data_IF_586926181878
#
_entry.id   IF_586926181878
#
_cell.length_a   1.000
_cell.length_b   1.000
_cell.length_c   1.000
_cell.angle_alpha   90.00
_cell.angle_beta   90.00
_cell.angle_gamma   90.00
#
_symmetry.space_group_name_H-M   'P 1'
#
loop_
_entity.id
_entity.type
_entity.pdbx_description
1 polymer ?
#
# COMPACT_ATOMS: atom_id res chain seq x y z
N UNK A 1 -19.06 -14.49 5.86
CA UNK A 1 -18.59 -13.32 5.61
C UNK A 1 -17.17 -13.46 4.37
N UNK A 2 -17.16 -12.27 3.82
CA UNK A 2 -15.46 -12.22 3.22
C UNK A 2 -14.45 -12.26 4.26
N UNK A 3 -13.12 -12.80 4.00
CA UNK A 3 -12.69 -12.78 4.71
C UNK A 3 -11.67 -11.68 4.90
N UNK A 4 -10.58 -11.32 6.13
CA UNK A 4 -9.70 -9.67 6.05
C UNK A 4 -9.29 -10.17 4.56
N UNK A 5 -8.44 -10.98 4.58
CA UNK A 5 -7.45 -10.94 3.36
C UNK A 5 -8.90 -10.70 1.83
N UNK A 6 -9.58 -10.78 1.54
CA UNK A 6 -10.21 -10.43 0.70
C UNK A 6 -10.80 -8.96 0.64
N UNK A 7 -11.26 -8.36 2.01
CA UNK A 7 -11.54 -6.91 1.99
C UNK A 7 -10.44 -5.99 1.71
N UNK A 8 -9.13 -7.06 2.13
CA UNK A 8 -8.02 -5.75 2.23
C UNK A 8 -7.26 -6.04 0.71
N UNK A 9 -7.88 -7.01 -0.15
CA UNK A 9 -7.33 -7.09 -1.93
C UNK A 9 -8.41 -6.63 -2.42
N UNK A 10 -9.36 -6.61 -2.53
CA UNK A 10 -10.04 -5.79 -2.75
C UNK A 10 -10.24 -3.94 -2.32
N UNK A 11 -9.70 -3.70 -1.55
CA UNK A 11 -9.27 -2.19 -1.41
C UNK A 11 -8.05 -1.61 -2.37
N UNK A 12 -6.93 -2.68 -2.34
CA UNK A 12 -5.78 -2.42 -2.94
C UNK A 12 -6.59 -2.18 -4.20
N UNK A 13 -7.04 -3.14 -5.04
CA UNK A 13 -7.20 -3.01 -5.95
C UNK A 13 -8.29 -1.92 -6.46
N UNK A 14 -9.11 -1.01 -5.84
CA UNK A 14 -9.40 0.08 -5.82
C UNK A 14 -8.78 1.10 -5.75
N UNK A 15 -7.14 1.30 -5.97
CA UNK A 15 -6.44 2.22 -6.13
C UNK A 15 -5.58 2.62 -7.08
N UNK A 16 -6.56 2.85 -8.37
CA UNK A 16 -6.42 3.33 -9.69
C UNK A 16 -5.64 4.86 -9.32
N UNK A 17 -4.80 5.09 -10.29
CA UNK A 17 -4.03 3.90 -11.66
C UNK A 17 -2.87 2.92 -10.75
N UNK A 18 -2.57 2.64 -9.95
CA UNK A 18 -1.58 2.34 -9.23
C UNK A 18 -2.15 0.42 -9.39
N UNK A 19 -3.18 0.51 -8.86
CA UNK A 19 -3.53 -0.59 -8.76
C UNK A 19 -5.32 -0.90 -9.55
N UNK A 20 -5.56 -2.18 -10.31
CA UNK A 20 -6.76 -2.53 -10.81
C UNK A 20 -7.40 -3.86 -10.24
N UNK A 21 -8.69 -4.20 -10.32
CA UNK A 21 -9.20 -5.29 -9.87
C UNK A 21 -8.78 -6.40 -11.34
N UNK A 22 -8.46 -7.42 -10.81
CA UNK A 22 -8.61 -8.51 -12.08
C UNK A 22 -9.04 -9.78 -11.20
N UNK A 23 -9.42 -10.47 -12.21
CA UNK A 23 -9.75 -12.03 -12.01
C UNK A 23 -8.54 -13.18 -12.75
N UNK A 24 -8.28 -13.74 -11.92
CA UNK A 24 -7.28 -15.07 -12.39
C UNK A 24 -7.96 -16.16 -11.10
N UNK A 25 -8.49 -17.59 -12.32
CA UNK A 25 -8.52 -19.02 -11.99
C UNK A 25 -10.01 -18.55 -11.57
N UNK A 26 -10.67 -17.65 -11.49
CA UNK A 26 -12.04 -17.36 -10.52
C UNK A 26 -12.00 -16.52 -9.43
N UNK A 27 -10.85 -16.27 -8.79
CA UNK A 27 -10.68 -15.37 -8.04
C UNK A 27 -10.18 -13.95 -8.51
N UNK A 28 -11.08 -13.29 -7.63
CA UNK A 28 -10.67 -11.65 -7.45
C UNK A 28 -9.56 -11.27 -6.85
N UNK A 29 -8.69 -10.70 -7.73
CA UNK A 29 -7.20 -10.24 -7.20
C UNK A 29 -7.15 -8.27 -7.44
N UNK A 30 -5.97 -8.31 -6.78
CA UNK A 30 -5.64 -6.72 -7.38
C UNK A 30 -4.40 -6.71 -8.10
N UNK A 31 -4.32 -6.21 -8.99
CA UNK A 31 -2.91 -6.32 -9.86
C UNK A 31 -2.16 -4.68 -10.37
N UNK A 32 -1.36 -4.61 -9.47
CA UNK A 32 -0.31 -3.36 -10.04
C UNK A 32 -0.45 -3.21 -11.71
N UNK A 33 -0.66 -2.30 -11.79
CA UNK A 33 -0.59 -1.41 -13.31
C UNK A 33 0.78 -0.97 -13.42
N UNK A 34 2.08 -1.09 -12.57
CA UNK A 34 3.33 -0.47 -12.79
C UNK A 34 4.30 -1.91 -13.14
N UNK A 35 4.01 -3.05 -12.25
CA UNK A 35 4.80 -4.35 -12.70
C UNK A 35 4.02 -5.67 -12.99
N UNK A 36 3.00 -5.54 -13.03
CA UNK A 36 1.88 -6.70 -12.88
C UNK A 36 1.63 -7.37 -11.91
N UNK A 37 2.47 -7.13 -11.00
CA UNK A 37 2.03 -8.09 -9.39
C UNK A 37 0.76 -8.29 -9.41
N UNK A 38 0.54 -9.42 -9.03
CA UNK A 38 -0.43 -9.96 -8.94
C UNK A 38 -1.30 -10.31 -7.31
N UNK A 39 -1.68 -9.91 -6.48
CA UNK A 39 -2.11 -9.73 -5.03
C UNK A 39 -3.47 -10.85 -4.98
N UNK A 40 -3.64 -11.87 -4.42
CA UNK A 40 -4.53 -12.88 -4.37
C UNK A 40 -5.18 -12.79 -2.81
N UNK A 41 -6.50 -12.93 -2.34
CA UNK A 41 -6.83 -13.40 -1.18
C UNK A 41 -6.14 -14.49 -1.05
N UNK A 42 -6.08 -14.90 0.42
CA UNK A 42 -6.05 -16.26 0.99
C UNK A 42 -7.59 -17.00 1.59
N UNK A 43 -7.43 -18.29 1.85
CA UNK A 43 -8.75 -18.95 2.16
C UNK A 43 -8.80 -18.53 3.52
N UNK A 44 -9.81 -18.00 4.23
CA UNK A 44 -9.41 -17.68 5.98
C UNK A 44 -10.71 -18.57 6.21
N UNK A 45 -10.85 -19.14 7.62
CA UNK A 45 -12.23 -19.79 8.34
C UNK A 45 -12.63 -18.79 8.84
N UNK A 46 -14.23 -18.92 9.10
CA UNK A 46 -15.09 -17.87 9.67
C UNK A 46 -14.74 -17.97 11.14
N UNK A 47 -14.51 -16.30 11.50
CA UNK A 47 -13.79 -16.45 12.81
C UNK A 47 -12.18 -16.58 13.10
N UNK A 48 -11.51 -16.51 11.98
CA UNK A 48 -10.03 -17.05 11.91
C UNK A 48 -9.64 -16.15 10.82
N UNK A 49 -9.43 -15.16 10.95
CA UNK A 49 -9.42 -13.86 9.71
C UNK A 49 -7.77 -13.33 9.82
N UNK A 50 -6.30 -14.15 9.56
CA UNK A 50 -5.15 -13.40 9.61
C UNK A 50 -4.99 -12.88 9.13
N UNK A 51 -5.43 -12.63 7.98
CA UNK A 51 -5.24 -11.22 6.81
C UNK A 51 -4.04 -11.75 5.98
N UNK A 52 -3.56 -12.65 5.85
CA UNK A 52 -2.25 -13.00 4.81
C UNK A 52 -2.95 -13.00 3.41
N UNK A 53 -2.14 -12.60 2.43
CA UNK A 53 -2.41 -12.62 1.30
C UNK A 53 -1.40 -13.53 0.53
N UNK A 54 -1.15 -13.82 -0.76
CA UNK A 54 -0.69 -14.15 -1.68
C UNK A 54 -0.41 -13.07 -2.44
N UNK A 55 1.31 -13.16 -2.89
CA UNK A 55 1.58 -11.95 -4.04
C UNK A 55 2.53 -12.80 -4.92
N UNK A 56 1.88 -12.83 -6.05
CA UNK A 56 2.62 -12.98 -7.45
C UNK A 56 3.35 -12.33 -8.30
N UNK A 57 4.50 -12.11 -8.14
CA UNK A 57 5.66 -11.13 -8.31
C UNK A 57 5.97 -10.72 -10.08
N UNK A 58 5.23 -9.94 -10.44
CA UNK A 58 4.98 -9.69 -11.99
C UNK A 58 3.62 -10.71 -12.44
N UNK A 59 3.04 -10.80 -11.88
CA UNK A 59 2.08 -11.76 -12.18
C UNK A 59 2.05 -13.37 -12.34
N UNK A 60 3.65 -13.51 -12.01
CA UNK A 60 4.24 -15.30 -12.01
C UNK A 60 3.73 -15.98 -11.05
N UNK A 61 3.17 -17.12 -11.03
CA UNK A 61 2.58 -18.03 -9.68
C UNK A 61 3.92 -19.11 -9.09
N UNK A 62 4.96 -19.22 -10.09
CA UNK A 62 6.23 -19.25 -9.75
C UNK A 62 7.19 -18.52 -8.40
N UNK A 63 6.79 -17.21 -8.71
CA UNK A 63 7.34 -16.35 -8.53
C UNK A 63 6.56 -15.70 -7.07
N UNK A 64 5.98 -16.49 -5.81
CA UNK A 64 5.52 -16.07 -5.05
C UNK A 64 5.92 -15.97 -3.52
N UNK A 65 5.01 -15.28 -2.98
CA UNK A 65 5.24 -14.90 -1.27
C UNK A 65 3.87 -14.72 -0.78
N UNK A 66 4.13 -15.21 0.70
CA UNK A 66 2.85 -15.35 1.68
C UNK A 66 3.03 -13.86 2.69
N UNK A 67 2.44 -12.79 3.00
CA UNK A 67 2.43 -11.79 3.65
C UNK A 67 1.81 -11.11 4.32
N UNK A 68 1.68 -10.63 5.31
CA UNK A 68 0.58 -9.82 6.01
C UNK A 68 0.04 -8.69 5.10
N UNK A 69 -1.39 -8.64 4.92
CA UNK A 69 -1.63 -7.82 3.72
C UNK A 69 -1.89 -7.02 4.58
N UNK A 70 -1.53 -6.33 5.64
CA UNK A 70 -1.70 -4.79 6.01
C UNK A 70 -0.08 -4.23 5.51
N UNK A 71 0.79 -5.36 5.01
CA UNK A 71 2.41 -4.40 4.63
C UNK A 71 1.90 -4.09 3.03
N UNK A 72 1.60 -4.77 2.37
CA UNK A 72 1.22 -4.14 0.88
C UNK A 72 0.51 -3.53 0.96
N UNK A 73 -0.88 -3.39 1.83
CA UNK A 73 -1.64 -2.54 1.39
C UNK A 73 -1.31 -1.07 2.21
N UNK A 74 -0.26 -0.97 2.98
CA UNK A 74 0.64 0.13 3.66
C UNK A 74 1.49 0.92 2.66
N UNK A 75 2.25 0.15 1.70
CA UNK A 75 3.35 0.52 0.54
C UNK A 75 1.91 0.94 -0.44
N UNK A 76 1.18 0.38 -1.01
CA UNK A 76 0.39 0.68 -1.77
C UNK A 76 -0.39 2.28 -1.71
N UNK A 77 -0.85 2.46 -0.44
CA UNK A 77 -1.49 3.71 -0.04
C UNK A 77 -0.46 4.58 0.22
N UNK A 78 0.41 3.99 0.49
CA UNK A 78 1.97 5.13 0.18
C UNK A 78 2.34 5.81 -0.90
N UNK A 79 2.11 4.55 -1.95
CA UNK A 79 2.43 5.09 -2.92
C UNK A 79 1.11 5.80 -4.16
N UNK A 80 -0.14 5.07 -3.41
CA UNK A 80 -1.18 6.18 -3.84
C UNK A 80 -1.41 7.71 -3.46
N UNK A 81 -1.05 7.78 -2.33
CA UNK A 81 -0.66 9.48 -1.95
C UNK A 81 0.45 10.28 -2.88
N UNK A 82 1.24 9.59 -2.60
CA UNK A 82 2.92 10.24 -3.54
C UNK A 82 2.10 10.62 -4.85
N UNK A 83 1.25 9.56 -5.50
CA UNK A 83 1.20 9.71 -7.30
C UNK A 83 -0.10 11.10 -6.88
N UNK A 84 -0.67 10.75 -6.25
CA UNK A 84 -1.60 11.86 -5.82
C UNK A 84 -1.45 13.59 -5.75
N UNK A 85 -0.27 13.45 -4.71
CA UNK A 85 -0.05 14.72 -4.37
C UNK A 85 1.35 15.38 -5.57
N UNK A 86 1.61 14.61 -6.39
CA UNK A 86 2.39 15.11 -7.46
C UNK A 86 1.26 15.69 -8.66
N UNK A 87 0.38 14.70 -8.75
CA UNK A 87 -0.52 15.47 -9.97
C UNK A 87 -1.72 16.35 -9.23
N UNK A 88 -2.10 16.49 -8.15
CA UNK A 88 -2.55 17.97 -7.33
C UNK A 88 -1.65 19.14 -6.96
N UNK A 89 -1.54 20.22 -7.20
CA UNK A 89 -0.90 20.94 -7.06
C UNK A 89 -1.47 21.59 -5.26
N UNK A 90 -2.33 21.43 -5.01
CA UNK A 90 -2.79 22.12 -4.00
C UNK A 90 -3.40 20.91 -2.93
N UNK A 91 -3.28 20.12 -2.76
CA UNK A 91 -4.28 19.02 -1.61
C UNK A 91 -2.85 18.79 -0.80
N UNK A 92 -3.37 19.21 0.49
CA UNK A 92 -2.54 18.41 1.93
C UNK A 92 -2.14 17.12 1.65
N UNK A 93 -0.99 16.49 1.58
CA UNK A 93 -0.54 15.31 1.43
C UNK A 93 -0.84 13.99 2.80
N UNK A 94 -0.70 15.40 3.62
CA UNK A 94 -1.51 14.63 5.16
C UNK A 94 -2.29 14.49 5.71
N UNK A 95 -3.65 15.09 4.39
CA UNK A 95 -5.09 15.11 4.65
C UNK A 95 -5.51 13.54 3.97
N UNK A 96 -4.53 13.85 2.69
CA UNK A 96 -4.77 12.62 2.04
C UNK A 96 -4.99 11.38 2.64
N UNK A 97 -3.52 11.07 2.97
CA UNK A 97 -2.91 10.00 3.83
C UNK A 97 -4.07 9.67 4.97
N UNK A 98 -4.45 10.72 6.13
CA UNK A 98 -4.96 10.41 6.84
C UNK A 98 -6.56 9.76 6.35
N UNK A 99 -6.94 10.37 4.88
CA UNK A 99 -7.87 9.50 4.81
C UNK A 99 -8.05 8.72 4.11
N UNK A 100 -6.95 8.38 3.78
CA UNK A 100 -6.86 6.54 3.23
C UNK A 100 -6.33 5.46 4.30
N UNK A 101 -6.19 6.15 5.64
CA UNK A 101 -6.25 5.55 6.81
C UNK A 101 -7.32 4.71 7.06
N UNK A 102 -8.06 5.88 7.33
CA UNK A 102 -9.36 5.44 7.86
C UNK A 102 -10.57 5.25 6.62
N UNK A 103 -9.85 5.34 5.34
CA UNK A 103 -11.04 4.62 4.69
C UNK A 103 -10.57 2.73 4.63
N UNK A 104 -9.38 3.23 4.70
CA UNK A 104 -9.23 1.30 4.66
C UNK A 104 -9.54 0.68 5.84
N UNK A 105 -9.62 1.38 7.43
CA UNK A 105 -10.06 1.02 8.46
C UNK A 105 -11.82 0.41 8.44
N UNK A 106 -12.24 1.66 7.77
CA UNK A 106 -13.80 1.40 7.07
C UNK A 106 -14.15 0.38 6.33
N UNK A 107 -13.12 -0.19 5.66
CA UNK A 107 -13.21 -0.70 4.01
C UNK A 107 -12.62 -2.29 4.80
N UNK A 108 -12.01 -2.39 5.37
CA UNK A 108 -11.09 -4.15 6.17
C UNK A 108 -11.67 -4.00 7.48
N UNK A 109 -11.40 -3.12 8.52
CA UNK A 109 -11.41 -3.46 9.84
C UNK A 109 -10.49 -3.41 10.56
N UNK A 110 -9.24 -3.52 9.70
CA UNK A 110 -7.93 -3.40 10.05
C UNK A 110 -7.32 -1.87 9.84
N UNK A 111 -5.90 -1.81 10.48
CA UNK A 111 -5.10 -0.99 10.80
C UNK A 111 -4.17 -0.77 9.41
N UNK A 112 -3.20 0.05 9.34
CA UNK A 112 -1.87 0.16 8.40
C UNK A 112 -1.04 0.17 9.26
N UNK A 113 0.14 -0.32 8.76
CA UNK A 113 1.75 -0.64 9.67
C UNK A 113 2.12 1.21 10.01
N UNK A 114 1.55 2.55 9.43
CA UNK A 114 1.75 3.53 10.11
C UNK A 114 0.92 4.03 10.21
N UNK A 115 0.49 5.23 11.36
CA UNK A 115 -0.10 6.07 11.58
C UNK A 115 0.49 7.77 11.38
N UNK A 116 -0.21 8.52 11.03
CA UNK A 116 -0.19 10.24 10.34
C UNK A 116 0.30 10.79 11.86
N UNK A 117 -0.01 10.52 13.05
CA UNK A 117 0.20 11.14 14.10
C UNK A 117 1.89 10.85 15.07
N UNK A 118 1.99 9.72 14.89
CA UNK A 118 2.99 8.93 15.13
C UNK A 118 4.39 9.46 14.58
N UNK A 119 4.47 9.77 13.39
CA UNK A 119 5.41 10.16 12.49
C UNK A 119 5.60 11.10 11.50
N UNK A 120 5.63 12.13 11.77
CA UNK A 120 5.82 13.66 11.08
C UNK A 120 7.14 13.50 9.90
N UNK A 121 7.73 12.70 10.11
CA UNK A 121 8.87 12.66 9.30
C UNK A 121 8.93 11.80 8.16
N UNK A 122 7.73 10.79 8.07
CA UNK A 122 7.78 9.79 7.25
C UNK A 122 7.19 10.47 6.19
N UNK A 123 6.20 11.59 6.03
CA UNK A 123 5.86 12.31 4.95
C UNK A 123 6.74 13.00 4.01
N UNK A 124 8.05 13.36 4.95
CA UNK A 124 8.87 14.82 4.49
C UNK A 124 9.91 13.28 3.61
N UNK A 125 9.98 12.23 3.50
CA UNK A 125 10.33 11.44 2.54
C UNK A 125 9.35 11.36 1.06
N UNK A 126 8.60 11.27 1.48
CA UNK A 126 7.17 10.93 0.30
C UNK A 126 7.64 12.09 -0.58
N UNK A 127 7.46 13.49 0.08
CA UNK A 127 7.30 14.66 -0.46
C UNK A 127 8.50 15.02 -1.41
N UNK A 128 9.86 14.18 -0.85
CA UNK A 128 11.44 15.12 -1.46
C UNK A 128 11.88 13.94 -2.31
N UNK A 129 11.32 13.30 -3.22
CA UNK A 129 11.55 12.24 -3.90
C UNK A 129 11.44 13.30 -5.92
N UNK A 130 11.05 13.94 -5.78
CA UNK A 130 10.51 15.14 -7.19
C UNK A 130 11.40 16.15 -7.51
N UNK A 131 12.50 16.19 -6.87
CA UNK A 131 13.52 17.23 -7.07
C UNK A 131 15.20 17.14 -7.06
N UNK A 132 15.96 17.38 -8.02
CA UNK A 132 17.20 17.19 -7.56
C UNK A 132 17.61 17.56 -6.49
N UNK A 133 17.39 18.70 -5.81
CA UNK A 133 17.35 19.24 -4.54
C UNK A 133 17.41 18.39 -3.71
N UNK A 134 16.26 17.72 -3.84
CA UNK A 134 15.82 16.60 -2.51
C UNK A 134 16.94 15.25 -2.06
N UNK A 135 18.19 14.70 -3.09
CA UNK A 135 18.39 13.88 -3.20
C UNK A 135 19.68 14.20 -1.27
N UNK A 136 20.11 15.37 -1.57
CA UNK A 136 21.21 15.52 -0.72
C UNK A 136 20.53 15.39 0.74
N UNK A 137 19.17 16.02 1.18
CA UNK A 137 18.57 16.03 2.66
C UNK A 137 18.06 14.76 2.58
N UNK A 138 17.74 13.27 1.50
CA UNK A 138 16.99 12.29 1.74
C UNK A 138 18.61 11.58 2.65
N UNK A 139 19.73 11.65 1.53
CA UNK A 139 20.67 11.09 2.20
C UNK A 139 21.02 11.17 3.47
N UNK A 140 21.18 12.47 4.36
CA UNK A 140 21.45 12.93 5.51
C UNK A 140 20.41 12.04 6.52
N UNK A 141 19.30 12.53 5.89
CA UNK A 141 18.49 11.99 6.98
C UNK A 141 18.82 10.26 7.48
N UNK A 142 18.59 9.14 5.63
CA UNK A 142 19.19 8.05 5.99
C UNK A 142 20.39 8.06 7.21
N UNK A 143 21.67 8.29 6.87
CA UNK A 143 22.85 8.56 7.40
C UNK A 143 22.68 8.55 8.73
N UNK A 144 21.87 9.71 9.07
CA UNK A 144 21.58 9.75 10.86
C UNK A 144 20.44 8.83 11.29
N UNK A 145 19.90 8.03 10.59
CA UNK A 145 18.76 6.76 11.47
C UNK A 145 19.87 5.85 11.50
N UNK A 146 21.64 5.67 10.55
CA UNK A 146 22.10 4.46 10.70
C UNK A 146 23.70 4.79 11.43
N UNK A 147 23.64 6.17 12.12
CA UNK A 147 24.76 6.35 12.65
C UNK A 147 26.02 6.63 11.93
N UNK A 148 25.37 7.46 10.81
CA UNK A 148 26.89 7.77 9.21
C UNK A 148 26.71 9.41 9.75
#
# INVERSE_FOLDING_TARGET
MEGLSHRIVNFIGGLIPLYTHDQVDGVWGARSLVDGTLILPMFEEEGEEDGFVTVHWQGDPMRTTVVQGTFIASYAVAKYVELHSIAETNKDTKDEMSHMIHHFEIKTGESLVFNVEDDPELFSLLGKAVGKVGREVVIEVIKKQIGL
#
